data_IF_990220579251
#
_entry.id   IF_990220579251
#
_cell.length_a   1.000
_cell.length_b   1.000
_cell.length_c   1.000
_cell.angle_alpha   90.00
_cell.angle_beta   90.00
_cell.angle_gamma   90.00
#
_symmetry.space_group_name_H-M   'P 1'
#
loop_
_entity.id
_entity.type
_entity.pdbx_description
1 polymer ?
#
# COMPACT_ATOMS: atom_id res chain seq x y z
N UNK A 1 -1.11 -13.82 -61.79
CA UNK A 1 -1.41 -15.24 -62.12
C UNK A 1 -0.96 -15.94 -60.99
N UNK A 2 -1.11 -16.48 -60.29
CA UNK A 2 -2.29 -17.45 -60.14
C UNK A 2 -1.80 -18.95 -60.46
N UNK A 3 -1.64 -19.93 -60.02
CA UNK A 3 -1.70 -21.53 -60.04
C UNK A 3 -0.45 -21.68 -60.15
N UNK A 4 0.07 -23.66 -59.82
CA UNK A 4 -0.80 -24.01 -58.86
C UNK A 4 0.25 -25.17 -58.26
N UNK A 5 -0.06 -25.95 -57.32
CA UNK A 5 0.37 -27.07 -56.24
C UNK A 5 0.81 -28.05 -57.42
N UNK A 6 1.49 -28.52 -56.14
CA UNK A 6 1.63 -30.25 -56.02
C UNK A 6 1.88 -30.64 -54.87
N UNK A 7 1.07 -31.83 -54.30
CA UNK A 7 1.19 -32.21 -52.88
C UNK A 7 1.91 -33.42 -52.99
N UNK A 8 2.24 -34.18 -51.90
CA UNK A 8 2.12 -35.99 -51.44
C UNK A 8 3.72 -36.08 -50.51
N UNK A 9 4.25 -36.28 -49.99
CA UNK A 9 3.68 -37.20 -49.06
C UNK A 9 4.00 -38.33 -48.66
N UNK A 10 4.30 -38.92 -47.15
CA UNK A 10 4.78 -39.76 -46.20
C UNK A 10 4.99 -39.33 -45.09
N UNK A 11 4.37 -40.15 -44.32
CA UNK A 11 4.54 -40.81 -42.87
C UNK A 11 5.31 -42.02 -42.74
N UNK A 12 6.63 -42.34 -41.83
CA UNK A 12 6.68 -43.31 -40.90
C UNK A 12 6.51 -43.54 -39.89
N UNK A 13 5.80 -44.02 -38.89
CA UNK A 13 6.02 -44.03 -37.50
C UNK A 13 7.02 -45.58 -37.05
N UNK A 14 8.21 -45.93 -36.72
CA UNK A 14 8.88 -46.79 -35.74
C UNK A 14 9.32 -47.10 -34.75
N UNK A 15 8.35 -46.84 -33.75
CA UNK A 15 8.41 -48.55 -32.90
C UNK A 15 9.47 -48.57 -31.51
N UNK A 16 9.14 -48.27 -30.46
CA UNK A 16 10.46 -49.00 -29.09
C UNK A 16 11.00 -49.95 -29.24
N UNK A 17 12.24 -49.45 -28.05
CA UNK A 17 12.73 -51.16 -27.90
C UNK A 17 13.85 -49.87 -26.52
N UNK A 18 13.10 -51.03 -25.73
CA UNK A 18 13.79 -50.68 -24.22
C UNK A 18 15.13 -51.84 -23.94
N UNK A 19 15.74 -51.26 -23.57
CA UNK A 19 17.27 -52.33 -22.73
C UNK A 19 17.61 -51.73 -21.89
N UNK A 20 17.40 -52.38 -20.37
CA UNK A 20 18.45 -52.41 -18.84
C UNK A 20 19.20 -53.43 -18.94
N UNK A 21 20.49 -52.66 -19.34
CA UNK A 21 21.52 -53.58 -18.20
C UNK A 21 22.53 -53.00 -17.48
N UNK A 22 22.74 -53.08 -16.37
CA UNK A 22 23.50 -52.64 -15.34
C UNK A 22 25.08 -53.63 -15.33
N UNK A 23 26.20 -53.22 -15.18
CA UNK A 23 27.84 -53.51 -14.90
C UNK A 23 28.25 -52.40 -13.72
N UNK A 24 28.01 -52.71 -12.41
CA UNK A 24 29.50 -52.58 -11.57
C UNK A 24 30.55 -53.11 -11.49
N UNK A 25 32.01 -52.40 -11.75
CA UNK A 25 33.45 -52.82 -10.96
C UNK A 25 33.82 -51.68 -10.04
N UNK A 26 34.12 -52.08 -9.31
CA UNK A 26 34.68 -51.15 -7.69
C UNK A 26 36.25 -51.07 -8.31
N UNK A 27 36.64 -49.68 -7.65
CA UNK A 27 37.89 -49.74 -6.59
C UNK A 27 38.33 -49.27 -5.58
N UNK A 28 38.23 -49.58 -4.11
CA UNK A 28 38.47 -48.86 -2.94
C UNK A 28 39.94 -48.66 -2.70
N UNK A 29 40.46 -47.91 -2.40
CA UNK A 29 41.68 -47.43 -1.70
C UNK A 29 41.43 -46.77 -0.25
N UNK A 30 41.73 -47.85 0.98
CA UNK A 30 41.70 -47.86 2.36
C UNK A 30 42.97 -47.10 2.94
N UNK A 31 42.81 -45.96 4.31
CA UNK A 31 43.84 -45.75 4.95
C UNK A 31 43.90 -44.00 5.58
N UNK A 32 43.54 -44.18 6.70
CA UNK A 32 43.63 -42.98 7.36
C UNK A 32 42.60 -42.64 8.50
N UNK A 33 43.17 -43.26 9.27
CA UNK A 33 42.06 -42.88 10.82
C UNK A 33 43.05 -41.67 11.90
N UNK A 34 41.84 -40.73 11.99
CA UNK A 34 42.26 -40.03 12.80
C UNK A 34 41.44 -39.90 13.94
N UNK A 35 41.73 -40.46 14.95
CA UNK A 35 40.55 -39.74 16.08
C UNK A 35 40.65 -38.45 16.63
N UNK A 36 39.38 -38.26 16.50
CA UNK A 36 38.79 -36.79 17.08
C UNK A 36 37.92 -36.97 17.97
N UNK A 37 37.12 -36.71 18.93
CA UNK A 37 36.56 -36.92 20.21
C UNK A 37 35.10 -36.11 19.89
N UNK A 38 34.26 -37.03 20.72
CA UNK A 38 32.91 -36.43 20.51
C UNK A 38 32.62 -35.10 20.82
N UNK A 39 31.57 -34.75 20.43
CA UNK A 39 30.25 -33.58 20.64
C UNK A 39 29.08 -33.88 19.82
N UNK A 40 28.62 -34.23 21.14
CA UNK A 40 26.82 -33.57 20.79
C UNK A 40 26.12 -33.89 19.87
N UNK A 41 25.29 -34.72 19.51
CA UNK A 41 23.97 -34.88 18.97
C UNK A 41 22.81 -34.31 19.37
N UNK A 42 22.45 -33.49 18.36
CA UNK A 42 20.49 -33.58 18.86
C UNK A 42 19.97 -33.57 17.45
N UNK A 43 18.98 -34.55 17.76
CA UNK A 43 17.87 -34.72 16.18
C UNK A 43 18.09 -33.39 15.78
N UNK A 44 17.54 -33.95 14.11
CA UNK A 44 15.89 -34.19 13.57
C UNK A 44 15.40 -33.12 13.75
N UNK A 45 16.00 -31.86 13.45
CA UNK A 45 15.43 -31.05 12.71
C UNK A 45 15.04 -30.74 11.36
N UNK A 46 13.62 -31.80 10.83
CA UNK A 46 13.39 -31.10 9.74
C UNK A 46 13.62 -29.50 9.19
N UNK A 47 14.56 -29.20 9.10
CA UNK A 47 14.82 -27.98 8.26
C UNK A 47 13.39 -27.42 7.26
N UNK A 48 12.12 -27.05 7.42
CA UNK A 48 11.17 -26.09 6.65
C UNK A 48 12.21 -25.82 5.68
N UNK A 49 12.36 -25.65 4.57
CA UNK A 49 13.42 -25.43 3.45
C UNK A 49 12.92 -23.73 3.30
N UNK A 50 13.72 -22.76 3.55
CA UNK A 50 13.80 -21.12 3.59
C UNK A 50 13.54 -20.84 1.69
N UNK A 51 12.89 -21.77 1.41
CA UNK A 51 12.37 -21.21 -0.16
C UNK A 51 11.28 -20.65 -0.65
N UNK A 52 10.80 -20.48 0.37
CA UNK A 52 9.71 -19.39 0.40
C UNK A 52 9.15 -17.90 0.76
N UNK A 53 10.78 -18.23 0.60
CA UNK A 53 11.09 -16.38 1.61
C UNK A 53 11.84 -15.75 -0.31
N UNK A 54 11.60 -16.25 -0.96
CA UNK A 54 12.36 -15.18 -2.17
C UNK A 54 11.57 -14.78 -3.44
N UNK A 55 11.62 -13.52 -3.19
CA UNK A 55 10.87 -12.41 -4.18
C UNK A 55 9.20 -12.23 -3.97
N UNK A 56 9.03 -11.29 -2.65
CA UNK A 56 8.17 -10.57 -2.91
C UNK A 56 7.86 -9.62 -3.70
N UNK A 57 7.19 -9.77 -4.95
CA UNK A 57 7.37 -8.69 -6.15
C UNK A 57 6.49 -7.18 -5.59
N UNK A 58 7.28 -6.51 -5.81
CA UNK A 58 7.52 -5.10 -5.36
C UNK A 58 6.11 -4.90 -6.04
N UNK A 59 5.18 -4.36 -5.66
CA UNK A 59 3.88 -3.44 -6.76
C UNK A 59 3.13 -2.66 -6.21
N UNK A 60 3.05 -1.29 -7.46
CA UNK A 60 2.54 -0.41 -7.00
C UNK A 60 1.16 -0.50 -6.67
N UNK A 61 0.94 0.34 -5.52
CA UNK A 61 -0.19 0.27 -4.83
C UNK A 61 -1.75 0.27 -5.31
N UNK A 62 -2.03 1.13 -6.12
CA UNK A 62 -2.82 1.35 -7.04
C UNK A 62 -2.86 0.32 -8.31
N UNK A 63 -1.74 0.10 -8.67
CA UNK A 63 -1.85 -1.66 -9.61
C UNK A 63 -2.39 -2.71 -8.92
N UNK A 64 -1.73 -2.65 -7.55
CA UNK A 64 -2.40 -3.79 -6.58
C UNK A 64 -4.24 -3.34 -5.88
N UNK A 65 -4.54 -2.30 -5.83
CA UNK A 65 -5.66 -2.28 -5.58
C UNK A 65 -6.84 -2.40 -7.31
N UNK A 66 -6.16 -1.92 -8.49
CA UNK A 66 -7.22 -2.65 -9.53
C UNK A 66 -6.81 -3.68 -10.39
N UNK A 67 -5.90 -4.32 -9.72
CA UNK A 67 -6.04 -5.80 -9.91
C UNK A 67 -6.72 -6.98 -9.11
N UNK A 68 -7.29 -6.03 -7.66
CA UNK A 68 -7.99 -7.01 -6.59
C UNK A 68 -7.21 -7.73 -5.82
N UNK A 69 -6.19 -7.27 -5.83
CA UNK A 69 -5.31 -8.31 -4.91
C UNK A 69 -5.29 -7.51 -3.10
N UNK A 70 -5.09 -6.68 -3.31
CA UNK A 70 -5.91 -5.71 -2.12
C UNK A 70 -6.78 -4.97 -1.86
N UNK A 71 -7.35 -5.04 -0.81
CA UNK A 71 -8.81 -3.66 -0.17
C UNK A 71 -8.15 -2.66 0.17
N UNK A 72 -8.04 -1.81 0.22
CA UNK A 72 -8.20 -0.45 1.15
C UNK A 72 -9.27 0.83 1.64
N UNK A 73 -9.03 0.53 2.53
CA UNK A 73 -10.34 1.82 3.61
C UNK A 73 -9.65 3.07 3.96
N UNK A 74 -10.24 4.10 4.01
CA UNK A 74 -9.67 4.96 4.55
C UNK A 74 -10.81 5.69 5.46
N UNK A 75 -10.70 6.32 6.65
CA UNK A 75 -11.22 6.16 7.85
C UNK A 75 -10.75 7.73 8.16
N UNK A 76 -11.33 9.02 8.16
CA UNK A 76 -10.86 9.60 9.00
C UNK A 76 -11.12 9.93 10.24
N UNK A 77 -10.43 10.42 11.13
CA UNK A 77 -10.89 10.60 12.22
C UNK A 77 -11.89 12.05 12.44
N UNK A 78 -11.00 13.15 12.11
CA UNK A 78 -10.75 14.56 11.96
C UNK A 78 -9.68 14.88 11.11
N UNK A 79 -10.12 16.49 11.09
CA UNK A 79 -8.88 17.49 9.97
C UNK A 79 -7.39 16.63 10.15
N UNK A 80 -7.22 15.98 10.93
CA UNK A 80 -5.73 16.06 11.52
C UNK A 80 -4.96 14.31 11.36
N UNK A 81 -6.19 13.81 11.63
CA UNK A 81 -5.54 11.73 11.55
C UNK A 81 -6.67 11.15 10.97
N UNK A 82 -6.42 10.40 9.92
CA UNK A 82 -6.91 9.16 9.92
C UNK A 82 -6.61 7.62 9.80
N UNK A 83 -7.32 6.76 9.78
CA UNK A 83 -6.92 5.01 9.58
C UNK A 83 -6.87 4.70 8.41
N UNK A 84 -5.65 4.63 8.01
CA UNK A 84 -5.74 3.74 6.53
C UNK A 84 -5.94 2.08 6.95
N UNK A 85 -6.35 1.52 6.38
CA UNK A 85 -6.78 0.18 6.59
C UNK A 85 -6.07 -0.98 4.81
N UNK A 86 -5.02 -1.61 5.30
CA UNK A 86 -5.16 -2.55 3.52
C UNK A 86 -4.97 -4.02 4.45
N UNK A 87 -6.00 -4.70 3.65
CA UNK A 87 -6.60 -6.01 3.58
C UNK A 87 -5.75 -6.55 2.26
N UNK A 88 -4.52 -8.10 2.38
CA UNK A 88 -4.19 -8.78 1.31
C UNK A 88 -4.91 -9.66 1.32
N UNK A 89 -5.67 -9.76 0.05
CA UNK A 89 -6.93 -10.64 -0.51
C UNK A 89 -6.42 -11.90 -1.43
N UNK A 90 -4.85 -12.34 -1.32
CA UNK A 90 -4.08 -13.10 -1.83
C UNK A 90 -3.26 -14.14 -0.52
N UNK A 91 -3.35 -15.17 -1.20
CA UNK A 91 -2.83 -16.40 -0.83
C UNK A 91 -0.95 -16.13 -0.37
N UNK A 92 -0.50 -15.23 -0.52
CA UNK A 92 1.03 -14.62 -1.46
C UNK A 92 1.53 -13.24 0.07
N UNK A 93 2.64 -13.48 0.56
CA UNK A 93 2.41 -12.12 1.02
C UNK A 93 2.71 -10.98 0.02
N UNK A 94 2.36 -9.89 0.15
CA UNK A 94 2.21 -8.74 -1.40
C UNK A 94 3.57 -7.41 -0.29
N UNK A 95 4.42 -7.04 -1.17
CA UNK A 95 4.97 -6.33 -0.84
C UNK A 95 4.60 -5.03 -1.99
N UNK A 96 3.94 -3.69 -1.13
CA UNK A 96 3.34 -2.57 -1.83
C UNK A 96 4.45 -1.37 -2.02
N UNK A 97 4.74 -0.65 -3.07
CA UNK A 97 5.31 0.28 -3.27
C UNK A 97 4.22 1.72 -3.01
N UNK A 98 4.60 1.94 -2.16
CA UNK A 98 3.79 3.31 -1.97
C UNK A 98 4.41 4.49 -2.33
N UNK A 99 3.03 5.37 -2.57
CA UNK A 99 3.53 6.72 -3.17
C UNK A 99 3.86 7.62 -2.22
N UNK A 100 4.73 8.95 -2.05
CA UNK A 100 5.25 9.86 -1.34
C UNK A 100 4.32 10.12 -0.63
N UNK A 101 3.16 10.97 -1.33
CA UNK A 101 1.82 11.14 -0.76
C UNK A 101 0.47 11.01 -1.22
N UNK A 102 -0.74 10.50 -0.46
CA UNK A 102 -1.65 10.05 -1.34
C UNK A 102 -3.00 11.17 -1.10
N UNK A 103 -3.94 10.94 -1.43
CA UNK A 103 -5.31 11.55 -1.38
C UNK A 103 -6.40 10.49 -0.86
N UNK A 104 -7.29 11.32 0.00
CA UNK A 104 -8.66 10.55 0.29
C UNK A 104 -9.88 11.52 -0.05
N UNK A 105 -11.34 11.42 -0.74
CA UNK A 105 -11.65 11.90 -1.28
C UNK A 105 -13.15 11.47 -0.36
N UNK A 106 -13.91 12.61 -0.45
CA UNK A 106 -15.49 11.43 0.09
C UNK A 106 -16.43 11.08 -1.08
N UNK A 107 -16.93 9.87 -0.62
CA UNK A 107 -17.79 9.10 -1.76
C UNK A 107 -19.13 10.27 -1.81
N UNK A 108 -19.42 10.60 -3.05
CA UNK A 108 -20.52 11.56 -3.40
C UNK A 108 -21.43 10.39 -3.41
N UNK A 109 -21.65 9.59 -3.45
CA UNK A 109 -22.66 8.44 -4.01
C UNK A 109 -23.46 8.49 -2.02
N UNK A 110 -22.53 8.84 -1.33
CA UNK A 110 -23.57 8.67 0.05
C UNK A 110 -24.46 10.48 0.39
N UNK A 111 -23.91 11.09 -0.61
CA UNK A 111 -24.45 12.88 -0.63
C UNK A 111 -25.52 12.89 -1.54
N UNK A 112 -25.97 12.10 -2.62
CA UNK A 112 -26.81 11.99 -3.64
C UNK A 112 -27.49 11.01 -3.27
N UNK A 113 -27.80 9.78 -2.99
CA UNK A 113 -28.58 8.53 -2.72
C UNK A 113 -28.79 9.05 -1.06
N UNK A 114 -30.08 9.71 -0.73
CA UNK A 114 -30.68 10.00 0.24
C UNK A 114 -31.30 8.38 0.82
N UNK A 115 -30.55 8.34 2.45
CA UNK A 115 -31.33 7.43 2.98
C UNK A 115 -32.48 7.26 2.95
N UNK A 116 -32.79 5.95 2.72
CA UNK A 116 -34.64 5.18 2.54
C UNK A 116 -35.29 5.72 4.24
N UNK A 117 -35.84 6.49 4.24
CA UNK A 117 -36.58 7.10 5.58
C UNK A 117 -36.10 8.13 6.33
N UNK A 118 -34.92 8.51 5.60
CA UNK A 118 -34.27 10.48 6.30
C UNK A 118 -34.76 10.70 4.63
N UNK A 119 -35.87 11.81 4.53
CA UNK A 119 -36.50 12.26 3.47
C UNK A 119 -35.33 13.26 3.04
N UNK A 120 -35.30 13.18 1.68
CA UNK A 120 -34.60 13.92 0.62
C UNK A 120 -33.56 15.29 1.86
N UNK A 121 -32.48 14.50 1.88
CA UNK A 121 -31.15 15.92 2.72
C UNK A 121 -31.05 16.93 1.92
N UNK A 122 -32.06 17.39 0.82
CA UNK A 122 -31.93 19.21 0.24
C UNK A 122 -32.43 19.76 1.27
N UNK A 123 -32.83 18.96 2.28
CA UNK A 123 -34.09 20.14 3.32
C UNK A 123 -33.57 20.17 5.07
N UNK A 124 -31.85 19.45 5.07
CA UNK A 124 -31.62 20.34 6.00
C UNK A 124 -31.04 21.78 6.18
N UNK A 125 -31.91 22.14 7.20
CA UNK A 125 -32.18 23.44 7.74
C UNK A 125 -31.44 24.76 6.84
N UNK A 126 -31.99 25.84 6.28
CA UNK A 126 -31.57 26.97 5.73
C UNK A 126 -31.07 27.61 6.72
N UNK A 127 -29.32 27.09 6.71
CA UNK A 127 -28.69 28.39 8.23
C UNK A 127 -27.16 27.27 7.86
N UNK A 128 -26.10 28.06 6.58
CA UNK A 128 -24.43 27.46 6.44
C UNK A 128 -24.32 26.14 5.83
N UNK A 129 -24.45 26.20 4.67
CA UNK A 129 -23.40 25.55 3.84
C UNK A 129 -23.77 24.02 3.63
N UNK A 130 -24.71 23.72 2.42
CA UNK A 130 -24.64 22.57 1.84
C UNK A 130 -23.50 21.65 0.89
N UNK A 131 -22.16 22.15 1.43
CA UNK A 131 -21.09 22.38 1.26
C UNK A 131 -20.24 20.51 1.57
N UNK A 132 -20.29 19.68 0.48
CA UNK A 132 -18.99 18.53 0.61
C UNK A 132 -18.13 18.22 1.69
N UNK A 133 -17.76 17.33 2.41
CA UNK A 133 -16.98 17.23 3.07
C UNK A 133 -15.71 17.67 1.89
N UNK A 134 -14.01 17.72 2.59
CA UNK A 134 -13.15 18.17 1.69
C UNK A 134 -12.54 16.44 1.92
N UNK A 135 -11.63 16.91 0.55
CA UNK A 135 -10.65 16.10 0.48
C UNK A 135 -9.34 15.87 1.39
N UNK A 136 -8.28 15.29 1.73
CA UNK A 136 -7.23 14.55 2.76
C UNK A 136 -5.97 13.99 1.94
N UNK A 137 -4.77 15.12 2.66
CA UNK A 137 -3.54 14.29 1.71
C UNK A 137 -3.01 14.02 3.13
N UNK A 138 -2.29 12.90 3.21
CA UNK A 138 -1.31 12.26 4.01
C UNK A 138 -0.17 11.61 3.35
N UNK A 139 0.65 11.18 4.57
CA UNK A 139 1.99 10.66 3.68
C UNK A 139 1.76 9.06 3.15
N UNK A 140 2.38 8.25 2.22
CA UNK A 140 2.10 7.38 1.60
C UNK A 140 3.58 6.10 2.15
N UNK A 141 4.32 6.86 3.01
CA UNK A 141 5.40 6.19 3.76
C UNK A 141 6.43 5.72 3.01
N UNK A 142 7.08 6.38 1.67
CA UNK A 142 8.64 7.02 1.65
C UNK A 142 8.43 8.42 1.28
N UNK A 143 9.43 8.74 2.34
CA UNK A 143 10.08 9.65 2.50
C UNK A 143 11.63 9.97 1.92
N UNK A 144 11.75 10.70 0.90
CA UNK A 144 13.04 10.33 0.28
C UNK A 144 14.62 10.51 1.17
N UNK A 145 14.22 10.77 2.21
CA UNK A 145 15.43 10.75 3.38
C UNK A 145 15.62 9.52 3.80
N UNK A 146 15.04 8.49 3.48
CA UNK A 146 15.33 7.15 3.97
C UNK A 146 14.89 7.35 5.63
N UNK A 147 13.89 8.22 5.99
CA UNK A 147 13.29 8.08 7.59
C UNK A 147 12.13 7.70 6.73
N UNK A 148 11.78 6.04 7.20
CA UNK A 148 10.49 5.43 7.70
C UNK A 148 9.38 6.17 7.84
N UNK A 149 8.51 6.75 7.01
CA UNK A 149 7.18 7.59 7.27
C UNK A 149 6.48 7.10 8.45
N UNK A 150 6.43 5.78 8.42
CA UNK A 150 5.85 4.82 9.47
C UNK A 150 6.36 4.59 10.60
N UNK A 151 7.82 5.28 10.74
CA UNK A 151 8.29 4.71 12.57
C UNK A 151 7.19 4.96 13.62
N UNK A 152 7.01 3.86 14.85
CA UNK A 152 6.65 3.56 15.90
C UNK A 152 5.55 5.09 16.40
N UNK A 153 4.29 4.57 15.48
CA UNK A 153 2.83 4.86 15.73
C UNK A 153 2.32 3.45 16.29
N UNK A 154 1.27 3.37 17.88
CA UNK A 154 1.31 2.59 18.64
C UNK A 154 0.09 1.64 17.91
N UNK A 155 0.57 0.24 17.37
CA UNK A 155 -0.36 -0.31 16.78
C UNK A 155 -0.24 -1.31 17.09
N UNK A 156 0.04 -2.18 17.98
CA UNK A 156 -0.21 -3.83 18.60
C UNK A 156 0.56 -4.71 18.22
N UNK A 157 1.61 -4.53 17.84
CA UNK A 157 2.79 -5.82 17.55
C UNK A 157 3.55 -5.73 18.26
N UNK A 158 4.52 -6.60 18.88
CA UNK A 158 5.40 -6.97 19.26
C UNK A 158 6.54 -7.63 18.49
N UNK A 159 7.36 -6.65 17.78
CA UNK A 159 8.05 -7.18 16.92
C UNK A 159 8.67 -5.52 16.31
N UNK A 160 10.49 -5.42 16.08
CA UNK A 160 10.65 -4.59 15.68
C UNK A 160 10.92 -4.00 14.34
N UNK A 161 9.68 -3.09 14.06
CA UNK A 161 9.09 -3.00 12.28
C UNK A 161 9.90 -1.50 12.18
N UNK A 162 11.11 -1.81 12.02
CA UNK A 162 11.30 -0.45 10.87
C UNK A 162 11.25 -1.13 9.96
N UNK A 163 10.18 -0.82 9.30
CA UNK A 163 9.45 -0.76 7.79
C UNK A 163 10.41 0.16 6.71
N UNK A 164 11.51 -0.03 6.10
CA UNK A 164 12.20 0.63 4.67
C UNK A 164 10.98 0.86 4.00
N UNK A 165 10.51 1.83 3.47
CA UNK A 165 9.68 2.22 2.60
C UNK A 165 8.19 1.66 1.97
N UNK A 166 8.40 0.28 2.30
CA UNK A 166 7.26 -1.05 1.72
C UNK A 166 6.49 -1.31 2.60
N UNK A 167 5.37 -1.70 2.37
CA UNK A 167 4.35 -1.92 2.96
C UNK A 167 3.97 -3.29 2.77
N UNK A 168 4.45 -4.22 3.62
CA UNK A 168 4.47 -5.72 3.29
C UNK A 168 3.13 -6.04 4.12
N UNK A 169 2.60 -6.92 3.52
CA UNK A 169 1.38 -7.51 3.97
C UNK A 169 1.21 -8.91 4.01
N UNK A 170 1.17 -9.51 4.69
CA UNK A 170 1.16 -11.15 4.82
C UNK A 170 -0.04 -11.88 4.27
N UNK A 171 -0.27 -13.31 3.82
CA UNK A 171 -1.41 -13.75 3.04
C UNK A 171 -2.56 -13.61 3.68
N UNK A 172 -3.67 -13.19 3.29
CA UNK A 172 -5.34 -13.27 4.04
C UNK A 172 -5.06 -11.81 5.31
N UNK A 173 -3.38 -10.86 5.56
CA UNK A 173 -3.75 -10.23 6.44
C UNK A 173 -4.51 -9.11 6.25
N UNK A 174 -4.55 -8.32 7.58
CA UNK A 174 -5.03 -7.00 7.72
C UNK A 174 -3.84 -5.97 8.39
N UNK A 175 -3.42 -5.17 7.71
CA UNK A 175 -3.04 -4.04 8.33
C UNK A 175 -3.65 -2.38 8.83
N UNK A 176 -3.64 -2.03 10.03
CA UNK A 176 -4.10 -1.21 10.42
C UNK A 176 -3.13 0.17 10.43
N UNK A 177 -2.85 1.39 10.04
CA UNK A 177 -1.94 2.45 10.63
C UNK A 177 -3.12 3.48 10.39
N UNK A 178 -2.43 4.32 11.77
CA UNK A 178 -3.29 5.92 11.80
C UNK A 178 -1.75 6.56 11.59
N UNK A 179 -2.50 7.64 10.42
CA UNK A 179 -1.61 8.35 9.90
C UNK A 179 -2.02 10.28 9.93
N UNK A 180 -1.05 11.07 10.10
CA UNK A 180 -1.24 12.27 10.35
C UNK A 180 -1.52 12.58 8.56
N UNK A 181 -2.60 13.23 8.65
CA UNK A 181 -3.55 14.04 8.02
C UNK A 181 -3.40 15.72 7.42
N UNK A 182 -3.99 16.50 6.33
CA UNK A 182 -4.37 17.27 6.10
C UNK A 182 -5.12 17.61 5.03
N UNK A 183 -6.04 19.05 5.39
CA UNK A 183 -7.21 19.08 4.73
C UNK A 183 -6.71 19.91 3.37
N UNK A 184 -7.16 19.04 2.18
CA UNK A 184 -6.82 20.01 0.80
C UNK A 184 -7.89 21.61 0.42
N UNK A 185 -8.67 21.37 0.96
CA UNK A 185 -9.27 22.42 1.21
C UNK A 185 -9.98 23.72 1.88
N UNK A 186 -9.27 24.88 1.60
CA UNK A 186 -9.65 25.23 2.75
C UNK A 186 -11.28 26.01 2.95
N UNK A 187 -11.84 25.76 3.99
CA UNK A 187 -13.10 26.28 4.38
C UNK A 187 -14.22 25.58 4.07
N UNK A 188 -13.89 24.40 3.98
CA UNK A 188 -15.14 23.00 3.56
C UNK A 188 -15.20 22.28 4.86
N UNK A 189 -16.46 21.63 5.27
CA UNK A 189 -16.51 20.84 6.34
C UNK A 189 -15.36 19.67 6.70
N UNK A 190 -14.72 19.94 8.23
CA UNK A 190 -14.13 18.69 8.37
C UNK A 190 -14.07 17.43 8.34
N UNK A 191 -13.44 16.93 7.79
CA UNK A 191 -13.79 15.18 7.41
C UNK A 191 -14.04 14.75 9.07
N UNK A 192 -15.06 13.74 8.85
CA UNK A 192 -15.18 12.52 10.03
C UNK A 192 -15.79 11.64 9.59
N UNK A 193 -15.15 10.55 10.88
CA UNK A 193 -15.25 8.87 10.83
C UNK A 193 -16.76 8.29 9.69
N UNK A 194 -17.70 9.06 9.95
CA UNK A 194 -19.08 8.86 9.75
C UNK A 194 -19.50 9.30 7.97
N UNK A 195 -18.34 9.81 7.28
CA UNK A 195 -18.39 9.84 5.79
C UNK A 195 -17.41 8.95 5.23
N UNK A 196 -17.77 7.86 4.25
CA UNK A 196 -16.76 7.05 3.28
C UNK A 196 -16.07 7.83 2.54
N UNK A 197 -14.83 7.43 2.41
CA UNK A 197 -13.82 8.38 1.85
C UNK A 197 -12.87 7.07 1.13
N UNK A 198 -12.91 7.54 -0.03
CA UNK A 198 -11.94 6.21 -1.25
C UNK A 198 -10.58 7.27 -1.31
N UNK A 199 -9.86 6.12 -1.28
CA UNK A 199 -8.05 6.37 -1.71
C UNK A 199 -8.07 6.94 -3.12
N UNK A 200 -7.31 7.66 -3.07
CA UNK A 200 -6.49 8.27 -4.40
C UNK A 200 -5.29 8.45 -4.53
N UNK A 201 -4.63 8.73 -5.51
CA UNK A 201 -3.55 9.20 -6.37
C UNK A 201 -3.18 10.84 -6.10
N UNK A 202 -2.80 11.46 -5.64
CA UNK A 202 -2.78 12.82 -4.86
C UNK A 202 -2.84 13.66 -6.21
N UNK A 203 -2.50 13.11 -7.27
CA UNK A 203 -2.03 14.32 -8.32
C UNK A 203 -3.78 14.54 -9.24
N UNK A 204 -4.62 13.17 -8.93
CA UNK A 204 -5.79 13.24 -9.11
C UNK A 204 -7.05 14.14 -8.62
N UNK A 205 -6.64 14.77 -7.01
CA UNK A 205 -7.32 15.54 -6.65
C UNK A 205 -6.93 16.78 -6.25
N UNK A 206 -5.61 16.83 -6.35
CA UNK A 206 -4.96 18.22 -6.20
C UNK A 206 -3.67 18.30 -7.40
N UNK A 207 -3.88 19.25 -8.97
CA UNK A 207 -3.24 19.26 -9.72
C UNK A 207 -1.98 20.26 -9.25
N UNK A 208 -1.30 20.82 -7.78
CA UNK A 208 -0.22 21.23 -7.36
C UNK A 208 0.76 20.45 -7.13
N UNK A 209 1.51 20.50 -7.82
CA UNK A 209 2.82 19.15 -7.70
C UNK A 209 3.32 19.18 -6.37
N UNK A 210 3.82 20.65 -6.01
CA UNK A 210 4.25 21.15 -4.61
C UNK A 210 3.37 20.09 -3.26
N UNK A 211 2.39 20.00 -3.45
CA UNK A 211 1.59 19.60 -2.56
C UNK A 211 1.53 18.24 -2.11
N UNK A 212 2.70 17.66 -3.10
CA UNK A 212 2.80 16.07 -2.80
C UNK A 212 4.12 15.92 -1.70
N UNK A 213 5.26 17.15 -2.21
CA UNK A 213 6.30 17.40 -1.50
C UNK A 213 5.93 17.72 -0.20
N UNK A 214 5.12 18.50 0.07
CA UNK A 214 4.45 18.91 1.53
C UNK A 214 4.13 18.07 2.61
N UNK A 215 3.38 17.12 1.82
CA UNK A 215 2.23 16.34 2.02
C UNK A 215 3.30 15.15 3.15
N UNK A 216 4.16 14.82 1.89
CA UNK A 216 4.77 13.47 2.70
C UNK A 216 5.75 13.85 3.63
N UNK A 217 5.80 15.39 3.78
CA UNK A 217 6.51 15.83 5.29
C UNK A 217 6.28 14.88 6.49
N UNK A 218 5.04 15.08 6.41
CA UNK A 218 4.24 14.81 7.54
C UNK A 218 4.60 13.00 7.98
N UNK A 219 5.28 12.47 7.20
CA UNK A 219 5.71 11.33 7.46
C UNK A 219 6.52 11.12 8.55
N UNK A 220 7.34 12.64 9.20
CA UNK A 220 8.86 12.79 9.61
C UNK A 220 7.92 12.98 10.93
N UNK A 221 7.78 12.88 11.98
CA UNK A 221 6.57 13.47 12.94
C UNK A 221 7.49 14.60 13.86
N UNK A 222 8.88 15.06 13.66
CA UNK A 222 9.13 16.61 13.88
C UNK A 222 8.99 17.71 13.20
N UNK A 223 7.62 17.21 11.87
CA UNK A 223 7.15 18.26 11.39
C UNK A 223 5.49 18.83 11.74
N UNK A 224 5.96 20.23 11.84
CA UNK A 224 4.68 20.92 12.36
C UNK A 224 3.42 20.44 11.33
N UNK A 225 2.61 19.55 11.82
CA UNK A 225 1.27 19.80 10.97
C UNK A 225 0.51 20.68 11.07
N UNK A 226 0.38 21.90 11.43
CA UNK A 226 0.13 23.09 11.22
C UNK A 226 0.64 23.91 10.63
N UNK A 227 2.09 23.76 9.57
CA UNK A 227 2.91 24.45 9.25
C UNK A 227 2.79 24.07 7.72
N UNK A 228 2.05 22.08 7.54
CA UNK A 228 2.34 21.31 6.68
C UNK A 228 0.57 22.21 6.22
N UNK A 229 -0.11 22.32 6.53
CA UNK A 229 -2.01 22.42 6.91
C UNK A 229 -1.96 23.81 6.02
N UNK A 230 -1.40 24.82 6.85
CA UNK A 230 -0.88 26.55 5.60
C UNK A 230 -0.43 26.38 4.53
N UNK A 231 0.83 25.36 4.22
CA UNK A 231 1.42 25.18 3.40
C UNK A 231 0.77 24.52 1.87
N UNK A 232 -0.71 23.59 2.31
CA UNK A 232 -1.04 22.84 1.62
C UNK A 232 -1.89 23.41 1.00
N UNK A 233 -2.58 24.74 2.01
CA UNK A 233 -3.83 25.44 1.76
C UNK A 233 -3.12 26.45 0.49
N UNK A 234 -1.99 27.01 0.87
CA UNK A 234 -1.26 28.13 0.02
C UNK A 234 -0.95 27.39 -1.54
N UNK A 235 -1.16 26.62 -1.45
CA UNK A 235 -0.66 26.07 -3.12
C UNK A 235 -1.75 25.23 -3.67
N UNK A 236 -2.53 24.54 -2.44
CA UNK A 236 -3.77 24.10 -3.60
C UNK A 236 -5.10 25.38 -3.41
N UNK A 237 -4.72 26.14 -2.76
CA UNK A 237 -5.58 26.78 -3.02
C UNK A 237 -5.89 28.74 -3.31
N UNK A 238 -4.56 28.63 -3.14
CA UNK A 238 -3.92 30.17 -4.39
C UNK A 238 -4.00 31.12 -2.98
N UNK A 239 -3.81 30.65 -1.36
CA UNK A 239 -3.94 31.58 -0.29
C UNK A 239 -2.75 31.89 -0.07
N UNK A 240 -2.63 33.48 -0.16
CA UNK A 240 -1.60 34.47 0.61
C UNK A 240 -1.03 33.94 1.81
N UNK A 241 0.11 34.45 2.72
CA UNK A 241 0.79 34.33 3.81
C UNK A 241 -0.03 35.14 4.46
N UNK A 242 -0.31 36.37 4.11
CA UNK A 242 -1.50 37.48 4.79
C UNK A 242 -2.19 37.05 5.06
N UNK A 243 -3.47 36.15 4.47
CA UNK A 243 -4.67 35.35 4.79
C UNK A 243 -4.33 34.47 5.64
N UNK A 244 -3.30 33.12 5.54
CA UNK A 244 -2.72 32.32 6.53
C UNK A 244 -2.49 32.76 7.74
N UNK A 245 -1.91 34.18 7.43
CA UNK A 245 -1.60 34.31 9.29
C UNK A 245 -2.57 34.77 9.79
N UNK A 246 -3.74 35.25 9.07
CA UNK A 246 -5.22 35.64 9.96
C UNK A 246 -6.04 34.82 10.56
N UNK A 247 -5.44 33.72 9.51
CA UNK A 247 -6.55 32.33 10.32
C UNK A 247 -6.46 31.94 12.14
N UNK A 248 -7.40 32.31 12.52
CA UNK A 248 -7.61 31.69 14.30
C UNK A 248 -6.81 30.13 14.41
N UNK A 249 -6.10 29.84 15.36
CA UNK A 249 -5.67 28.62 15.79
C UNK A 249 -6.70 27.16 15.90
N UNK A 250 -7.72 27.95 15.71
CA UNK A 250 -9.14 26.99 16.24
C UNK A 250 -9.19 26.10 14.94
N UNK A 251 -9.07 26.18 13.76
CA UNK A 251 -8.81 25.76 12.29
C UNK A 251 -7.51 24.57 11.88
N UNK A 252 -6.59 24.47 12.53
CA UNK A 252 -5.76 23.37 12.51
C UNK A 252 -5.68 22.43 13.50
#
# INVERSE_FOLDING_TARGET
MIHSMLAGGMRARWVRALSVTVLAISLAVDGGAVLARDADSPGNRIAKSDSDEATAVEIPLFAAIDAGQVSVRVIPSDSRRLTLIVTNETERPVRLAMPAALAATPVLAQFNGGIPGFGNANNFGAGQGNSAPQALGFPGGQNRNGINGFGNFNGGGNGPQNFNGFFNVGPGKTIKRRLPCVCLEHGKPNPSPRIEYTLRPLHEVCEAPEVAAIVGTLADPRQSQRVVQLAAWRHANGMSWQELAGLRTTYV
#
